data_IF_042913827443
#
_entry.id   IF_042913827443
#
_cell.length_a   1.000
_cell.length_b   1.000
_cell.length_c   1.000
_cell.angle_alpha   90.00
_cell.angle_beta   90.00
_cell.angle_gamma   90.00
#
_symmetry.space_group_name_H-M   'P 1'
#
loop_
_entity.id
_entity.type
_entity.pdbx_description
1 polymer ?
#
# COMPACT_ATOMS: atom_id res chain seq x y z
N UNK A 1 -8.39 -11.78 -7.72
CA UNK A 1 -6.71 -11.77 -8.39
C UNK A 1 -5.77 -11.94 -7.47
N UNK A 2 -4.83 -13.17 -7.58
CA UNK A 2 -3.68 -13.17 -7.46
C UNK A 2 -2.26 -12.23 -7.63
N UNK A 3 -1.84 -12.07 -6.56
CA UNK A 3 -0.98 -11.35 -7.05
C UNK A 3 0.26 -12.09 -6.63
N UNK A 4 1.95 -11.37 -7.39
CA UNK A 4 2.81 -12.54 -7.46
C UNK A 4 3.45 -12.39 -6.29
N UNK A 5 4.27 -13.31 -5.68
CA UNK A 5 4.62 -13.87 -4.57
C UNK A 5 5.99 -12.60 -3.96
N UNK A 6 6.48 -12.11 -5.48
CA UNK A 6 7.53 -11.20 -5.22
C UNK A 6 6.77 -9.68 -5.25
N UNK A 7 5.61 -9.54 -5.66
CA UNK A 7 4.88 -8.15 -5.28
C UNK A 7 4.59 -8.39 -4.02
N UNK A 8 3.81 -9.53 -3.42
CA UNK A 8 3.30 -9.74 -1.98
C UNK A 8 4.54 -9.21 -1.18
N UNK A 9 5.59 -10.00 -0.85
CA UNK A 9 6.50 -10.14 -0.32
C UNK A 9 7.45 -8.30 -0.24
N UNK A 10 7.29 -7.15 -1.55
CA UNK A 10 7.28 -6.16 -1.58
C UNK A 10 6.84 -5.06 -0.60
N UNK A 11 5.69 -5.58 -0.54
CA UNK A 11 4.26 -5.02 0.12
C UNK A 11 4.49 -5.09 1.63
N UNK A 12 4.74 -6.53 1.50
CA UNK A 12 5.27 -6.61 3.06
C UNK A 12 6.12 -5.93 3.93
N UNK A 13 7.47 -5.67 2.86
CA UNK A 13 8.35 -5.02 3.30
C UNK A 13 7.92 -3.64 3.65
N UNK A 14 7.55 -2.50 2.48
CA UNK A 14 6.42 -1.60 2.75
C UNK A 14 5.75 -1.36 3.86
N UNK A 15 5.07 -2.28 4.77
CA UNK A 15 3.90 -2.59 5.80
C UNK A 15 5.28 -2.41 6.66
N UNK A 16 6.07 -3.10 6.96
CA UNK A 16 7.38 -3.25 7.85
C UNK A 16 7.31 -2.09 8.05
N UNK A 17 8.20 -1.12 6.80
CA UNK A 17 8.69 0.26 6.72
C UNK A 17 7.70 1.49 7.78
N UNK A 18 6.79 0.96 6.99
CA UNK A 18 5.56 2.19 7.59
C UNK A 18 5.74 1.83 9.20
N UNK A 19 5.17 0.69 9.42
CA UNK A 19 5.05 0.71 10.89
C UNK A 19 6.39 0.96 12.01
N UNK A 20 7.63 0.66 11.15
CA UNK A 20 8.90 1.61 11.99
C UNK A 20 8.65 3.08 11.76
N UNK A 21 7.91 3.64 10.62
CA UNK A 21 8.07 5.09 10.96
C UNK A 21 6.91 5.60 11.73
N UNK A 22 5.75 4.50 11.33
CA UNK A 22 4.87 5.37 12.18
C UNK A 22 5.08 5.90 13.52
N UNK A 23 5.88 5.19 14.25
CA UNK A 23 5.98 5.50 15.94
C UNK A 23 6.95 6.89 15.82
N UNK A 24 7.03 7.01 14.86
CA UNK A 24 8.37 8.83 14.97
C UNK A 24 7.67 10.10 14.69
N UNK A 25 6.78 9.23 13.10
CA UNK A 25 5.92 10.33 12.74
C UNK A 25 4.85 10.56 12.35
N UNK A 26 4.16 9.29 13.20
CA UNK A 26 2.62 9.07 12.77
C UNK A 26 2.46 9.32 11.16
N UNK A 27 2.71 8.44 9.75
CA UNK A 27 2.04 8.25 8.62
C UNK A 27 0.79 8.43 8.22
N UNK A 28 0.20 7.58 9.41
CA UNK A 28 -1.21 7.01 8.94
C UNK A 28 -2.10 7.51 10.52
N UNK A 29 -3.37 7.25 10.47
CA UNK A 29 -4.05 7.59 11.65
C UNK A 29 -3.74 6.28 12.44
N UNK A 30 -3.40 6.03 13.79
CA UNK A 30 -3.12 5.07 15.04
C UNK A 30 -4.46 3.95 15.01
N UNK A 31 -5.74 4.29 14.85
CA UNK A 31 -6.80 3.41 14.98
C UNK A 31 -6.73 2.78 13.60
N UNK A 32 -5.96 3.45 12.20
CA UNK A 32 -6.23 2.32 10.93
C UNK A 32 -4.86 1.56 10.73
N UNK A 33 -4.19 1.69 11.75
CA UNK A 33 -2.58 0.53 12.26
C UNK A 33 -3.03 -1.40 11.67
N UNK A 34 -3.81 -1.20 12.67
CA UNK A 34 -4.43 -2.90 12.71
C UNK A 34 -5.04 -3.38 11.43
N UNK A 35 -5.78 -2.50 10.51
CA UNK A 35 -6.35 -2.86 8.92
C UNK A 35 -5.43 -2.20 8.34
N UNK A 36 -4.12 -2.43 8.27
CA UNK A 36 -3.14 -1.33 6.87
C UNK A 36 -3.56 -1.72 5.71
N UNK A 37 -3.69 -3.51 5.60
CA UNK A 37 -3.53 -4.04 4.38
C UNK A 37 -5.07 -3.58 3.59
N UNK A 38 -6.03 -3.53 4.62
CA UNK A 38 -7.53 -3.49 4.09
C UNK A 38 -7.99 -1.92 4.12
N UNK A 39 -7.07 -1.16 4.64
CA UNK A 39 -7.27 0.25 4.52
C UNK A 39 -6.67 1.21 4.05
N UNK A 40 -5.31 0.81 3.40
CA UNK A 40 -4.24 1.37 2.73
C UNK A 40 -4.01 0.65 1.58
N UNK A 41 -3.44 -0.31 1.61
CA UNK A 41 -2.58 -1.30 0.77
C UNK A 41 -3.97 -1.46 -0.31
N UNK A 42 -5.13 -2.56 -0.14
CA UNK A 42 -6.46 -2.92 -0.69
C UNK A 42 -7.08 -1.53 -1.43
N UNK A 43 -7.33 -0.48 -0.65
CA UNK A 43 -8.14 0.80 -1.28
C UNK A 43 -7.49 1.66 -2.06
N UNK A 44 -5.83 1.72 -2.32
CA UNK A 44 -4.70 2.13 -3.49
C UNK A 44 -4.63 1.29 -4.12
N UNK A 45 -4.81 0.23 -4.25
CA UNK A 45 -4.73 -1.13 -5.09
C UNK A 45 -6.12 -1.01 -6.04
N UNK A 46 -6.86 -0.51 -5.39
CA UNK A 46 -8.64 -0.37 -6.38
C UNK A 46 -8.41 0.42 -7.40
N UNK A 47 -7.67 1.69 -7.16
CA UNK A 47 -7.46 2.71 -8.01
C UNK A 47 -6.91 2.21 -9.71
N UNK A 48 -6.02 1.32 -9.23
CA UNK A 48 -5.44 0.59 -10.54
C UNK A 48 -6.30 0.33 -11.70
N UNK A 49 -7.45 -0.31 -11.62
CA UNK A 49 -8.97 -0.54 -12.06
C UNK A 49 -9.40 0.72 -12.81
N UNK A 50 -9.13 1.78 -12.42
CA UNK A 50 -10.04 3.29 -12.42
C UNK A 50 -8.63 3.95 -13.39
N UNK A 51 -7.62 3.60 -14.06
CA UNK A 51 -6.57 3.98 -14.68
C UNK A 51 -7.18 3.91 -16.09
N UNK A 52 -6.94 4.60 -16.93
CA UNK A 52 -7.11 4.46 -18.33
C UNK A 52 -5.64 3.59 -18.72
N UNK A 53 -5.97 3.01 -19.87
CA UNK A 53 -4.70 1.76 -19.84
C UNK A 53 -3.60 2.78 -20.83
N UNK A 54 -3.49 3.49 -20.66
CA UNK A 54 -1.94 4.34 -20.83
C UNK A 54 -1.94 6.13 -20.46
N UNK A 55 -1.95 5.82 -18.90
CA UNK A 55 -1.31 7.21 -18.43
C UNK A 55 0.59 6.66 -18.30
N UNK A 56 1.01 7.36 -19.48
CA UNK A 56 2.27 7.36 -19.54
C UNK A 56 2.67 7.97 -17.61
N UNK A 57 4.28 6.84 -17.58
CA UNK A 57 4.95 6.72 -16.45
C UNK A 57 4.63 8.28 -16.05
N UNK A 58 4.28 9.11 -14.54
CA UNK A 58 4.87 10.44 -14.09
C UNK A 58 5.98 10.81 -14.01
N UNK A 59 6.92 10.79 -15.48
CA UNK A 59 8.53 11.19 -15.62
C UNK A 59 8.20 12.54 -15.59
#
# INVERSE_FOLDING_TARGET
MAVSRETLERLEQFVALLNKWQRRINLVAASTLAEIWRRHILDSAQLVLHFPARVGVLT
#
